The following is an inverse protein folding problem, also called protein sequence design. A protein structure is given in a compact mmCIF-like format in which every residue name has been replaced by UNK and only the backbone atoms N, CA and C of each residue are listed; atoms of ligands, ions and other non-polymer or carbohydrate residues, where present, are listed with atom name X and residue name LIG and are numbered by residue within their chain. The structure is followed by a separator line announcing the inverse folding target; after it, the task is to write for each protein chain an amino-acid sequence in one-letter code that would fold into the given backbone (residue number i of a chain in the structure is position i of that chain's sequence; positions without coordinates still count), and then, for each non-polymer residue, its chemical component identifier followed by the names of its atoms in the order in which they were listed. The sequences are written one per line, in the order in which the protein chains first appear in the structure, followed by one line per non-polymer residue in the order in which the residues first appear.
data_IF_807483822168
#
_entry.id   IF_807483822168
#
_cell.length_a   1.000
_cell.length_b   1.000
_cell.length_c   1.000
_cell.angle_alpha   90.00
_cell.angle_beta   90.00
_cell.angle_gamma   90.00
#
_symmetry.space_group_name_H-M   'P 1'
#
loop_
_entity.id
_entity.type
_entity.pdbx_description
1 polymer ?
#
# COMPACT_ATOMS: atom_id res chain seq x y z
N UNK A 1 17.60 23.23 2.94
CA UNK A 1 15.56 22.79 3.16
C UNK A 1 14.73 22.01 2.69
N UNK A 2 15.15 20.93 3.48
CA UNK A 2 14.83 19.48 2.10
C UNK A 2 13.01 19.68 2.61
N UNK A 3 12.28 20.04 2.56
CA UNK A 3 10.57 20.38 2.68
C UNK A 3 9.93 20.25 1.41
N UNK A 4 10.72 20.55 0.13
CA UNK A 4 10.42 20.76 -0.92
C UNK A 4 10.35 19.05 -1.96
N UNK A 5 10.71 18.10 -1.63
CA UNK A 5 11.02 17.20 -2.09
C UNK A 5 9.58 15.72 -1.12
N UNK A 6 8.56 15.18 -1.88
CA UNK A 6 7.82 14.28 -1.04
C UNK A 6 9.08 12.41 -0.91
N UNK A 7 8.94 12.61 0.24
CA UNK A 7 9.46 11.31 0.26
C UNK A 7 8.81 9.90 -0.27
N UNK A 8 9.76 9.44 -0.94
CA UNK A 8 9.47 8.13 -1.63
C UNK A 8 10.42 6.95 -0.57
N UNK A 9 9.51 5.92 0.36
CA UNK A 9 10.15 4.61 0.71
C UNK A 9 9.46 3.60 0.37
N UNK A 10 10.62 2.69 0.03
CA UNK A 10 10.81 1.55 -0.73
C UNK A 10 10.81 0.28 0.90
N UNK A 11 10.79 -0.51 0.99
CA UNK A 11 10.62 -1.74 1.82
C UNK A 11 9.84 -2.70 1.27
N UNK A 12 10.27 -4.17 2.19
CA UNK A 12 9.93 -4.96 2.44
C UNK A 12 8.46 -4.70 3.34
N UNK A 13 7.76 -5.96 3.44
CA UNK A 13 6.66 -6.48 4.65
C UNK A 13 7.56 -6.51 6.32
N UNK A 14 8.86 -7.14 6.27
CA UNK A 14 9.64 -6.96 7.67
C UNK A 14 10.10 -5.54 7.79
N UNK A 15 10.66 -5.05 7.00
CA UNK A 15 11.25 -3.91 7.36
C UNK A 15 10.68 -2.44 7.02
N UNK A 16 9.06 -2.70 6.87
CA UNK A 16 8.42 -1.71 6.84
C UNK A 16 7.35 -1.72 8.22
N UNK A 17 7.95 -2.74 9.15
CA UNK A 17 7.36 -2.89 10.40
C UNK A 17 8.16 -1.33 11.63
N UNK A 18 6.73 -0.81 12.12
CA UNK A 18 7.33 0.39 12.91
C UNK A 18 7.74 1.33 12.18
N UNK A 19 7.23 1.27 11.07
CA UNK A 19 7.56 2.67 10.15
C UNK A 19 6.25 3.13 10.07
N UNK A 20 5.70 4.38 10.87
CA UNK A 20 4.38 5.48 10.70
C UNK A 20 4.55 6.46 9.95
N UNK A 21 4.06 6.51 9.03
CA UNK A 21 4.33 7.41 7.89
C UNK A 21 2.55 8.14 7.70
N UNK A 22 1.90 8.53 8.81
CA UNK A 22 0.96 9.49 8.40
C UNK A 22 0.22 9.93 7.64
N UNK A 23 0.75 10.42 6.95
CA UNK A 23 0.59 11.81 5.70
C UNK A 23 0.89 10.68 4.15
N UNK A 24 1.05 9.12 4.68
CA UNK A 24 0.78 8.67 3.10
C UNK A 24 -0.70 8.56 2.55
N UNK A 25 -0.23 8.71 1.05
CA UNK A 25 -1.64 8.79 0.73
C UNK A 25 -1.81 7.67 -0.22
N UNK A 26 -0.47 7.36 -1.11
CA UNK A 26 -0.37 6.39 -2.16
C UNK A 26 0.80 5.28 -1.34
N UNK A 27 0.29 4.14 -2.25
CA UNK A 27 0.58 2.78 -1.50
C UNK A 27 0.60 1.77 -2.65
N UNK A 28 2.36 1.87 -3.20
CA UNK A 28 2.55 0.76 -4.40
C UNK A 28 3.05 -0.88 -4.00
N UNK A 29 2.71 -1.72 -4.32
CA UNK A 29 2.58 -2.90 -4.74
C UNK A 29 3.17 -3.26 -5.66
N UNK A 30 4.56 -2.99 -5.67
CA UNK A 30 5.59 -3.66 -6.70
C UNK A 30 5.62 -4.94 -7.02
N UNK A 31 5.93 -5.85 -6.26
CA UNK A 31 5.46 -7.52 -6.29
C UNK A 31 4.05 -7.49 -5.16
N UNK A 32 3.31 -8.37 -6.34
CA UNK A 32 2.16 -8.95 -5.58
C UNK A 32 2.08 -9.43 -4.04
N UNK A 33 1.17 -8.88 -2.94
CA UNK A 33 1.23 -9.73 -1.60
C UNK A 33 1.13 -11.22 -1.76
N UNK A 34 1.62 -11.72 -0.74
CA UNK A 34 1.10 -12.85 -0.91
C UNK A 34 -0.52 -13.55 -0.55
N UNK A 35 -1.06 -13.06 0.25
CA UNK A 35 -2.70 -13.31 0.94
C UNK A 35 -3.06 -11.54 0.68
N UNK A 36 -4.42 -12.00 0.95
CA UNK A 36 -5.21 -11.01 0.90
C UNK A 36 -5.73 -9.91 2.45
N UNK A 37 -4.94 -10.50 3.18
CA UNK A 37 -4.70 -10.00 4.52
C UNK A 37 -3.30 -9.24 4.71
N UNK A 38 -1.95 -9.53 3.85
CA UNK A 38 -1.03 -8.98 3.79
C UNK A 38 -1.60 -7.74 2.66
N UNK A 39 -2.15 -8.34 1.40
CA UNK A 39 -2.56 -7.21 1.07
C UNK A 39 -3.14 -5.53 1.84
N UNK A 40 -4.03 -6.32 2.61
CA UNK A 40 -4.78 -4.95 3.54
C UNK A 40 -3.99 -4.51 4.76
N UNK A 41 -3.15 -5.16 5.05
CA UNK A 41 -2.09 -4.58 5.92
C UNK A 41 -0.97 -3.36 5.62
N UNK A 42 -0.78 -3.73 4.08
CA UNK A 42 -0.22 -2.68 2.87
C UNK A 42 -1.15 -1.57 3.07
N UNK A 43 -2.13 -1.74 2.46
CA UNK A 43 -3.51 -0.92 2.53
C UNK A 43 -3.91 0.27 3.89
N UNK A 44 -3.48 -0.73 5.16
CA UNK A 44 -3.80 -0.21 5.99
C UNK A 44 -2.55 1.43 6.25
N UNK A 45 -1.45 1.02 5.67
CA UNK A 45 -0.55 2.06 5.84
C UNK A 45 -1.18 3.69 4.86
N UNK A 46 -1.93 3.77 3.97
CA UNK A 46 -2.82 5.13 3.80
C UNK A 46 -3.72 5.05 4.50
N UNK A 47 -4.71 6.39 4.14
CA UNK A 47 -5.99 6.72 5.06
C UNK A 47 -6.23 7.19 6.29
N UNK A 48 -5.04 7.17 6.84
CA UNK A 48 -4.92 7.45 8.39
C UNK A 48 -5.30 8.72 9.52
N UNK A 49 -5.11 9.88 8.10
CA UNK A 49 -5.40 11.00 8.70
C UNK A 49 -7.32 11.22 8.84
N UNK A 50 -7.97 11.39 9.59
CA UNK A 50 -9.26 11.63 10.10
C UNK A 50 -9.31 13.00 9.20
N UNK A 51 -11.06 12.94 8.51
CA UNK A 51 -11.42 14.16 8.35
C UNK A 51 -10.73 14.63 7.06
N UNK A 52 -9.80 14.29 6.45
CA UNK A 52 -8.66 14.84 5.23
C UNK A 52 -9.71 14.26 4.04
N UNK A 53 -9.71 15.23 2.85
CA UNK A 53 -10.27 15.09 1.60
C UNK A 53 -9.03 14.62 1.02
N UNK A 54 -8.09 14.19 1.32
CA UNK A 54 -6.93 13.66 0.33
C UNK A 54 -7.38 12.09 -0.11
N UNK A 55 -7.50 12.02 -1.13
CA UNK A 55 -7.73 10.08 -1.55
C UNK A 55 -6.73 9.59 -1.53
N UNK A 56 -6.85 8.25 -0.70
CA UNK A 56 -5.81 7.65 -0.49
C UNK A 56 -6.04 6.25 -1.73
N UNK A 57 -4.79 6.35 -2.18
CA UNK A 57 -4.89 5.34 -3.55
C UNK A 57 -4.11 3.93 -3.15
N UNK A 58 -4.20 2.58 -3.57
CA UNK A 58 -3.68 1.91 -3.73
C UNK A 58 -3.34 0.95 -5.21
N UNK A 59 -1.96 1.12 -5.62
CA UNK A 59 -2.19 0.13 -6.79
C UNK A 59 -1.11 -0.81 -6.60
N UNK A 60 -1.29 -2.20 -7.21
CA UNK A 60 -1.07 -3.13 -7.20
C UNK A 60 -0.05 -2.92 -8.81
N UNK A 61 1.14 -3.69 -9.03
CA UNK A 61 1.62 -4.00 -10.35
C UNK A 61 1.59 -5.54 -10.33
N UNK A 62 1.27 -5.75 -11.25
CA UNK A 62 0.63 -7.27 -11.48
C UNK A 62 1.13 -7.61 -13.42
N UNK A 63 1.55 -8.92 -13.39
CA UNK A 63 1.81 -9.79 -14.34
C UNK A 63 0.04 -10.42 -15.28
N UNK A 64 0.08 -10.38 -16.23
CA UNK A 64 -1.78 -11.01 -16.76
C UNK A 64 -1.73 -12.23 -15.89
N UNK A 65 -0.46 -13.25 -15.71
CA UNK A 65 -0.80 -14.69 -15.32
C UNK A 65 -1.64 -14.72 -13.44
N UNK A 66 -1.04 -13.20 -12.75
CA UNK A 66 -1.12 -13.48 -11.64
C UNK A 66 -2.72 -12.45 -11.67
N UNK A 67 -3.79 -12.39 -12.28
CA UNK A 67 -4.92 -11.33 -12.01
C UNK A 67 -6.00 -12.69 -11.54
N UNK A 68 -5.75 -14.16 -11.34
CA UNK A 68 -6.98 -14.50 -10.48
C UNK A 68 -6.47 -14.50 -9.14
N UNK A 69 -4.91 -14.05 -8.49
CA UNK A 69 -4.94 -13.71 -7.02
C UNK A 69 -5.53 -12.43 -6.49
N UNK A 70 -5.71 -11.36 -7.93
CA UNK A 70 -6.73 -10.70 -7.57
C UNK A 70 -7.88 -10.69 -7.17
N UNK A 71 -8.46 -11.29 -8.22
CA UNK A 71 -9.40 -12.07 -7.95
C UNK A 71 -9.97 -12.69 -6.69
N UNK A 72 -8.82 -13.21 -5.71
CA UNK A 72 -9.11 -14.18 -4.94
C UNK A 72 -9.21 -12.87 -3.71
N UNK A 73 -8.46 -12.36 -4.27
CA UNK A 73 -8.20 -10.70 -2.83
C UNK A 73 -9.80 -10.63 -2.81
N UNK A 74 -10.09 -9.95 -3.88
CA UNK A 74 -11.72 -9.41 -3.46
C UNK A 74 -12.64 -10.45 -3.35
N UNK A 75 -12.67 -11.52 -3.66
CA UNK A 75 -13.47 -12.51 -2.68
C UNK A 75 -13.79 -12.66 -1.03
N UNK A 76 -12.44 -12.95 -1.11
CA UNK A 76 -11.54 -12.70 0.90
C UNK A 76 -11.94 -11.37 1.24
N UNK A 77 -12.03 -10.11 0.60
CA UNK A 77 -12.27 -9.20 1.60
C UNK A 77 -13.40 -8.57 1.69
#
# INVERSE_FOLDING_TARGET
DARQGGCLLVATDIASRGVDLPETTHIYNFDLPRTAIDYLHRAGRTGRRPFSDEKSIVTTLTVPEERFVLQRYENEL
#
